data_IF_324196469952
#
_entry.id   IF_324196469952
#
_cell.length_a   1.000
_cell.length_b   1.000
_cell.length_c   1.000
_cell.angle_alpha   90.00
_cell.angle_beta   90.00
_cell.angle_gamma   90.00
#
_symmetry.space_group_name_H-M   'P 1'
#
loop_
_entity.id
_entity.type
_entity.pdbx_description
1 polymer ?
#
# COMPACT_ATOMS: atom_id res chain seq x y z
N UNK A 1 8.80 22.64 5.99
CA UNK A 1 8.47 20.99 6.66
C UNK A 1 9.32 20.03 5.71
N UNK A 2 9.71 19.11 6.55
CA UNK A 2 10.75 18.34 6.37
C UNK A 2 10.65 17.23 4.71
N UNK A 3 10.98 17.05 4.14
CA UNK A 3 11.05 16.34 2.89
C UNK A 3 10.71 14.64 3.20
N UNK A 4 11.34 14.44 4.66
CA UNK A 4 11.16 12.96 4.80
C UNK A 4 10.29 12.18 4.80
N UNK A 5 8.93 12.84 5.51
CA UNK A 5 7.79 12.04 5.33
C UNK A 5 6.82 12.06 4.17
N UNK A 6 7.23 13.27 3.16
CA UNK A 6 6.84 13.28 1.93
C UNK A 6 7.43 12.10 1.03
N UNK A 7 8.61 11.65 1.24
CA UNK A 7 8.78 10.67 0.29
C UNK A 7 8.38 9.43 0.46
N UNK A 8 8.47 9.19 2.39
CA UNK A 8 8.20 8.39 2.52
C UNK A 8 6.21 7.72 2.18
N UNK A 9 5.55 9.18 2.22
CA UNK A 9 4.32 8.74 1.63
C UNK A 9 4.13 8.25 -0.26
N UNK A 10 5.31 8.69 -0.85
CA UNK A 10 5.55 8.67 -2.16
C UNK A 10 5.48 7.00 -2.30
N UNK A 11 6.79 6.59 -1.36
CA UNK A 11 7.02 5.53 -1.35
C UNK A 11 5.90 3.87 -1.27
N UNK A 12 5.10 4.32 0.09
CA UNK A 12 4.02 3.76 0.13
C UNK A 12 3.07 3.77 -1.26
N UNK A 13 2.72 4.96 -1.80
CA UNK A 13 2.14 4.37 -2.84
C UNK A 13 2.53 4.23 -4.37
N UNK A 14 3.65 3.78 -4.12
CA UNK A 14 4.43 3.39 -5.03
C UNK A 14 4.35 1.93 -4.92
N UNK A 15 4.53 1.60 -3.58
CA UNK A 15 4.44 0.02 -3.34
C UNK A 15 2.93 -0.40 -3.36
N UNK A 16 2.03 0.32 -3.57
CA UNK A 16 0.67 0.08 -3.57
C UNK A 16 0.06 -0.40 -5.27
N UNK A 17 0.70 0.94 -5.55
CA UNK A 17 0.47 0.80 -7.45
C UNK A 17 1.19 -0.40 -8.14
N UNK A 18 2.63 -0.68 -7.49
CA UNK A 18 3.49 -2.52 -8.20
C UNK A 18 2.48 -3.17 -7.38
N UNK A 19 1.77 -3.23 -6.24
CA UNK A 19 0.83 -4.55 -5.60
C UNK A 19 -0.65 -4.50 -6.87
N UNK A 20 -1.41 -3.55 -7.13
CA UNK A 20 -2.15 -3.23 -8.23
C UNK A 20 -1.79 -3.62 -9.51
N UNK A 21 -0.40 -3.98 -10.00
CA UNK A 21 0.06 -3.87 -11.36
C UNK A 21 -0.08 -5.88 -11.34
N UNK A 22 0.12 -6.00 -10.07
CA UNK A 22 0.36 -7.92 -10.13
C UNK A 22 -1.02 -8.12 -9.71
N UNK A 23 -2.23 -7.60 -9.31
CA UNK A 23 -3.66 -8.24 -9.01
C UNK A 23 -3.73 -8.16 -10.77
N UNK A 24 -3.55 -6.88 -11.46
CA UNK A 24 -3.70 -6.91 -13.37
C UNK A 24 -3.04 -8.51 -14.49
N UNK A 25 -1.72 -8.44 -13.88
CA UNK A 25 -1.09 -10.07 -13.93
C UNK A 25 -1.87 -11.15 -13.83
N UNK A 26 -2.14 -10.82 -12.20
CA UNK A 26 -3.40 -11.99 -11.81
C UNK A 26 -4.25 -12.50 -12.53
N UNK A 27 -5.06 -11.51 -12.75
CA UNK A 27 -6.03 -11.67 -14.13
C UNK A 27 -5.99 -11.94 -15.10
N UNK A 28 -4.77 -11.84 -16.36
CA UNK A 28 -4.22 -12.17 -16.90
C UNK A 28 -4.00 -13.72 -16.98
N UNK A 29 -3.11 -14.35 -16.23
CA UNK A 29 -2.45 -15.21 -15.95
C UNK A 29 -3.95 -16.21 -15.33
N UNK A 30 -4.31 -15.76 -14.45
CA UNK A 30 -6.18 -16.72 -13.93
C UNK A 30 -7.40 -16.73 -15.08
N UNK A 31 -6.85 -15.91 -16.08
CA UNK A 31 -7.80 -15.94 -17.12
C UNK A 31 -9.72 -15.22 -16.61
N UNK A 32 -9.40 -14.30 -15.15
CA UNK A 32 -10.51 -13.66 -14.25
C UNK A 32 -10.83 -12.25 -15.60
N UNK A 33 -11.67 -12.06 -16.29
CA UNK A 33 -12.23 -10.99 -16.96
C UNK A 33 -12.93 -9.68 -15.79
N UNK A 34 -13.03 -9.03 -15.98
CA UNK A 34 -13.30 -7.81 -15.31
C UNK A 34 -14.71 -7.42 -15.42
N UNK A 35 -15.38 -7.00 -14.55
CA UNK A 35 -15.83 -6.96 -13.50
C UNK A 35 -15.24 -8.13 -12.26
N UNK A 36 -15.52 -9.08 -12.63
CA UNK A 36 -15.49 -10.39 -11.54
C UNK A 36 -14.27 -10.67 -11.14
N UNK A 37 -14.86 -10.59 -9.32
CA UNK A 37 -13.56 -10.69 -8.60
C UNK A 37 -13.34 -11.87 -7.32
N UNK A 38 -14.21 -13.27 -7.91
CA UNK A 38 -14.31 -14.03 -7.82
C UNK A 38 -13.76 -15.37 -8.65
N UNK A 39 -13.37 -16.25 -8.16
CA UNK A 39 -12.80 -17.60 -9.64
C UNK A 39 -12.02 -18.31 -8.93
N UNK A 40 -10.53 -18.41 -8.90
CA UNK A 40 -8.91 -18.98 -9.10
C UNK A 40 -9.09 -18.41 -7.31
N UNK A 41 -9.02 -19.51 -6.59
CA UNK A 41 -8.35 -19.31 -5.33
C UNK A 41 -7.09 -18.57 -5.37
N UNK A 42 -5.96 -18.81 -6.03
CA UNK A 42 -4.70 -17.89 -5.94
C UNK A 42 -4.97 -16.72 -6.65
N UNK A 43 -5.86 -15.87 -7.10
CA UNK A 43 -6.47 -14.83 -7.64
C UNK A 43 -6.47 -14.12 -6.49
N UNK A 44 -8.10 -14.69 -5.41
CA UNK A 44 -8.61 -14.27 -4.53
C UNK A 44 -7.75 -13.76 -3.59
N UNK A 45 -6.77 -15.00 -3.31
CA UNK A 45 -5.17 -14.58 -1.96
C UNK A 45 -4.75 -12.84 -2.65
N UNK A 46 -3.86 -13.07 -3.94
CA UNK A 46 -3.22 -11.78 -4.66
C UNK A 46 -4.47 -10.77 -4.61
N UNK A 47 -6.02 -10.56 -5.03
CA UNK A 47 -6.84 -9.90 -4.72
C UNK A 47 -6.87 -9.46 -3.26
N UNK A 48 -6.94 -10.11 -2.35
CA UNK A 48 -7.21 -9.80 -0.73
C UNK A 48 -6.04 -8.98 -0.37
N UNK A 49 -4.62 -9.57 -0.70
CA UNK A 49 -3.44 -8.41 -0.45
C UNK A 49 -3.38 -7.58 -0.59
N UNK A 50 -4.14 -7.03 -2.02
CA UNK A 50 -4.34 -5.42 -2.13
C UNK A 50 -5.06 -4.60 -1.78
N UNK A 51 -6.30 -5.58 -1.29
CA UNK A 51 -7.35 -5.08 -0.32
C UNK A 51 -6.93 -4.91 0.89
N UNK A 52 -6.25 -5.63 1.28
CA UNK A 52 -5.93 -5.65 2.66
C UNK A 52 -4.58 -4.45 2.99
N UNK A 53 -3.95 -4.28 2.33
CA UNK A 53 -2.48 -3.29 1.68
C UNK A 53 -3.63 -1.36 1.76
N UNK A 54 -4.84 -1.58 0.69
CA UNK A 54 -5.22 -0.31 0.82
C UNK A 54 -6.51 0.14 1.95
N UNK A 55 -6.54 -1.00 2.57
CA UNK A 55 -7.09 -0.64 3.65
C UNK A 55 -6.51 -0.02 5.27
N UNK A 56 -5.12 -0.83 5.15
CA UNK A 56 -4.73 -0.51 6.02
C UNK A 56 -3.96 0.80 5.90
N UNK A 57 -3.77 1.43 4.38
CA UNK A 57 -3.02 2.56 3.72
C UNK A 57 -4.12 3.99 4.24
N UNK A 58 -5.10 3.35 4.26
CA UNK A 58 -6.19 4.86 4.55
C UNK A 58 -5.79 5.34 5.64
N UNK A 59 -5.15 4.65 7.01
CA UNK A 59 -4.96 4.73 8.31
C UNK A 59 -3.81 5.27 8.42
N UNK A 60 -2.92 4.73 7.38
CA UNK A 60 -1.30 4.70 7.50
C UNK A 60 -0.99 6.39 7.02
N UNK A 61 -1.33 6.83 5.98
CA UNK A 61 -0.71 8.18 5.70
C UNK A 61 -1.48 9.17 6.49
N UNK A 62 -2.76 9.14 7.26
CA UNK A 62 -2.90 10.30 7.96
C UNK A 62 -2.57 10.08 9.55
N UNK A 63 -2.26 8.77 9.80
CA UNK A 63 -1.72 8.75 11.28
C UNK A 63 0.03 9.29 10.94
N UNK A 64 0.46 8.74 9.59
CA UNK A 64 2.11 9.79 9.42
C UNK A 64 1.98 10.71 9.39
N UNK A 65 0.80 11.41 8.75
CA UNK A 65 1.40 12.89 8.57
C UNK A 65 0.91 13.90 9.86
N UNK A 66 0.02 13.29 10.68
CA UNK A 66 -0.43 13.72 12.23
C UNK A 66 0.86 13.59 13.04
N UNK A 67 1.34 12.46 12.96
CA UNK A 67 2.14 12.47 13.86
C UNK A 67 3.54 13.09 13.44
N UNK A 68 3.70 13.34 12.26
CA UNK A 68 4.89 14.47 11.90
C UNK A 68 4.44 15.73 12.34
N UNK A 69 3.46 16.35 11.85
CA UNK A 69 2.68 17.80 12.54
C UNK A 69 3.20 17.75 13.85
N UNK A 70 2.83 16.80 14.59
CA UNK A 70 2.75 17.24 16.21
C UNK A 70 3.94 16.91 16.89
N UNK A 71 4.64 15.73 16.65
CA UNK A 71 5.88 15.25 17.37
C UNK A 71 6.84 15.16 17.07
N UNK A 72 7.17 14.51 15.89
CA UNK A 72 9.08 14.80 15.10
C UNK A 72 8.72 14.04 13.61
N UNK A 73 9.04 15.23 12.89
CA UNK A 73 8.78 14.47 11.03
C UNK A 73 9.90 13.45 11.07
N UNK A 74 11.36 13.38 11.67
CA UNK A 74 12.76 12.25 11.66
C UNK A 74 11.83 10.96 12.08
N UNK A 75 11.49 10.79 13.64
CA UNK A 75 10.63 9.70 13.99
C UNK A 75 9.63 9.33 13.15
N UNK A 76 8.62 10.30 12.53
CA UNK A 76 7.62 9.53 11.74
C UNK A 76 7.99 9.19 10.74
N UNK A 77 9.37 9.47 9.95
CA UNK A 77 9.93 8.95 9.01
C UNK A 77 10.44 7.74 9.17
N UNK A 78 11.29 7.40 9.56
CA UNK A 78 11.66 6.15 10.50
C UNK A 78 10.52 5.43 10.20
N UNK A 79 9.84 5.46 11.49
CA UNK A 79 8.56 4.18 11.39
C UNK A 79 7.97 4.30 9.88
N UNK A 80 7.46 5.16 9.58
CA UNK A 80 7.12 5.02 8.27
C UNK A 80 7.67 4.70 7.10
N UNK A 81 9.04 4.24 7.25
CA UNK A 81 9.93 3.41 6.13
C UNK A 81 10.13 1.96 6.56
N UNK A 82 9.84 1.95 7.66
CA UNK A 82 9.87 0.52 8.44
C UNK A 82 8.57 -0.64 8.33
N UNK A 83 7.19 0.49 7.89
CA UNK A 83 6.21 0.16 7.51
C UNK A 83 5.99 -0.31 6.20
N UNK A 84 6.89 0.90 5.48
CA UNK A 84 6.84 0.39 3.89
C UNK A 84 7.40 -0.79 3.80
N UNK A 85 9.16 -0.81 4.53
CA UNK A 85 9.18 -2.28 3.91
C UNK A 85 9.04 -3.54 4.07
N UNK A 86 7.96 -3.50 5.50
CA UNK A 86 7.33 -4.73 6.09
C UNK A 86 6.04 -5.62 5.32
N UNK A 87 5.79 -4.24 4.29
CA UNK A 87 4.96 -4.52 3.27
C UNK A 87 5.48 -5.07 1.90
#
# INVERSE_FOLDING_TARGET
MSPWPTLVSLLALLLYFIVTINVGRARAKYGIPAPQMSGNPDFERVLRVQQNMLEQLIFFLPALWIFCWYLNPLWGAGLGSLWVVGR
#
